data_IF_180801326122
#
_entry.id   IF_180801326122
#
_cell.length_a   1.000
_cell.length_b   1.000
_cell.length_c   1.000
_cell.angle_alpha   90.00
_cell.angle_beta   90.00
_cell.angle_gamma   90.00
#
_symmetry.space_group_name_H-M   'P 1'
#
loop_
_entity.id
_entity.type
_entity.pdbx_description
1 polymer ?
#
# COMPACT_ATOMS: atom_id res chain seq x y z
N UNK A 1 5.95 30.80 -5.39
CA UNK A 1 4.90 31.53 -5.29
C UNK A 1 4.46 32.05 -6.88
N UNK A 2 5.02 32.63 -7.63
CA UNK A 2 4.22 32.95 -8.93
C UNK A 2 3.89 32.08 -9.87
N UNK A 3 4.33 30.72 -9.89
CA UNK A 3 3.86 29.34 -10.46
C UNK A 3 2.40 29.34 -10.02
N UNK A 4 2.21 29.07 -8.63
CA UNK A 4 0.80 28.86 -8.00
C UNK A 4 0.12 29.95 -8.50
N UNK A 5 0.22 31.20 -8.46
CA UNK A 5 -0.51 32.28 -8.59
C UNK A 5 -1.53 32.51 -10.06
N UNK A 6 0.00 31.94 -11.70
CA UNK A 6 -0.28 31.69 -12.43
C UNK A 6 -1.13 30.51 -12.88
N UNK A 7 -1.06 29.36 -11.55
CA UNK A 7 -1.81 28.43 -11.68
C UNK A 7 -3.38 28.42 -11.15
N UNK A 8 -3.86 29.31 -9.99
CA UNK A 8 -4.69 29.14 -9.44
C UNK A 8 -6.04 30.47 -10.41
N UNK A 9 -4.55 31.20 -11.27
CA UNK A 9 -5.53 32.65 -12.18
C UNK A 9 -6.10 31.54 -13.07
N UNK A 10 -6.13 30.33 -13.83
CA UNK A 10 -7.14 29.65 -14.69
C UNK A 10 -8.64 29.25 -14.13
N UNK A 11 -8.73 29.26 -12.65
CA UNK A 11 -10.55 29.05 -12.18
C UNK A 11 -11.31 30.18 -12.53
N UNK A 12 -12.04 29.76 -12.51
CA UNK A 12 -13.38 31.21 -13.23
C UNK A 12 -13.86 31.45 -11.57
N UNK A 13 -13.90 30.58 -10.87
CA UNK A 13 -14.98 30.52 -9.08
C UNK A 13 -13.85 30.61 -8.16
N UNK A 14 -12.96 32.24 -8.07
CA UNK A 14 -12.32 32.08 -7.55
C UNK A 14 -12.45 33.29 -6.33
N UNK A 15 -12.10 33.62 -4.95
CA UNK A 15 -11.95 35.10 -4.85
C UNK A 15 -10.53 35.33 -5.67
N UNK A 16 -10.66 36.55 -6.21
CA UNK A 16 -9.52 36.83 -6.43
C UNK A 16 -8.45 37.33 -5.16
N UNK A 17 -7.12 36.44 -5.22
CA UNK A 17 -5.72 37.04 -4.36
C UNK A 17 -4.86 36.28 -4.60
N UNK A 18 -3.47 37.10 -3.96
CA UNK A 18 -2.42 37.08 -5.00
C UNK A 18 -1.44 36.72 -3.60
N UNK A 19 -1.07 35.79 -4.12
CA UNK A 19 0.54 35.49 -2.84
C UNK A 19 1.65 36.03 -2.99
N UNK A 20 2.16 37.01 -2.15
CA UNK A 20 3.76 37.15 -2.08
C UNK A 20 4.51 36.33 -1.20
N UNK A 21 5.36 36.25 -1.56
CA UNK A 21 6.32 35.82 -1.02
C UNK A 21 7.03 36.67 -0.03
N UNK A 22 7.11 36.33 1.41
CA UNK A 22 7.77 37.38 2.19
C UNK A 22 9.24 36.77 2.65
N UNK A 23 10.16 35.71 1.90
CA UNK A 23 11.32 34.70 1.95
C UNK A 23 12.18 35.28 1.13
N UNK A 24 13.24 35.00 0.80
CA UNK A 24 14.39 34.66 -0.22
C UNK A 24 13.79 34.08 -1.67
N UNK A 25 14.50 34.24 -2.45
CA UNK A 25 14.26 33.63 -4.05
C UNK A 25 14.36 31.92 -3.80
N UNK A 26 13.68 31.23 -3.77
CA UNK A 26 14.12 29.83 -3.60
C UNK A 26 14.62 29.65 -4.82
N UNK A 27 14.75 28.26 -4.86
CA UNK A 27 14.80 26.77 -6.60
C UNK A 27 13.82 27.53 -7.22
N UNK A 28 13.73 27.02 -8.32
CA UNK A 28 13.23 27.34 -9.92
C UNK A 28 12.55 25.50 -9.34
N UNK A 29 11.08 25.57 -9.70
CA UNK A 29 10.30 24.09 -9.93
C UNK A 29 11.17 23.34 -10.49
N UNK A 30 11.28 21.83 -9.90
CA UNK A 30 11.82 21.00 -10.86
C UNK A 30 10.59 20.00 -11.45
N UNK A 31 10.90 19.74 -12.68
CA UNK A 31 9.91 18.13 -13.19
C UNK A 31 10.47 17.59 -13.29
N UNK A 32 10.42 15.97 -12.17
CA UNK A 32 10.66 14.68 -12.69
C UNK A 32 9.45 13.91 -13.50
N UNK A 33 10.18 13.44 -14.01
CA UNK A 33 9.36 12.23 -14.92
C UNK A 33 10.53 10.67 -14.94
N UNK A 34 8.70 10.34 -14.49
CA UNK A 34 9.24 8.55 -14.66
C UNK A 34 8.38 7.96 -15.15
N UNK A 35 8.66 6.64 -15.08
CA UNK A 35 8.00 5.31 -16.19
C UNK A 35 7.48 4.67 -15.08
N UNK A 36 7.40 4.46 -14.22
CA UNK A 36 6.37 3.78 -13.21
C UNK A 36 6.41 4.76 -11.96
N UNK A 37 5.26 4.33 -10.70
CA UNK A 37 5.10 4.70 -9.53
C UNK A 37 6.45 4.38 -8.26
N UNK A 38 7.35 3.10 -9.00
CA UNK A 38 8.21 3.10 -8.06
C UNK A 38 9.79 3.90 -8.50
N UNK A 39 9.51 4.20 -9.90
CA UNK A 39 10.79 5.06 -10.62
C UNK A 39 10.76 6.13 -10.05
N UNK A 40 9.26 7.27 -9.60
CA UNK A 40 9.07 7.99 -8.95
C UNK A 40 9.73 8.03 -7.66
N UNK A 41 9.29 7.12 -6.87
CA UNK A 41 9.48 6.81 -5.20
C UNK A 41 11.13 6.91 -5.43
N UNK A 42 11.36 6.27 -6.16
CA UNK A 42 13.23 5.56 -5.96
C UNK A 42 13.80 7.14 -6.49
N UNK A 43 13.27 7.70 -6.84
CA UNK A 43 14.02 9.56 -7.65
C UNK A 43 13.64 10.13 -7.05
N UNK A 44 12.68 10.28 -6.10
CA UNK A 44 12.41 10.78 -4.61
C UNK A 44 13.45 10.58 -3.36
N UNK A 45 13.23 9.70 -3.07
CA UNK A 45 14.09 9.23 -2.18
C UNK A 45 15.81 9.53 -2.72
N UNK A 46 15.88 9.03 -3.87
CA UNK A 46 17.44 9.72 -4.58
C UNK A 46 17.45 11.45 -4.30
N UNK A 47 16.95 12.34 -4.33
CA UNK A 47 16.88 13.18 -4.46
C UNK A 47 16.98 13.82 -2.88
N UNK A 48 15.90 13.39 -1.87
CA UNK A 48 16.44 13.57 -0.36
C UNK A 48 17.42 13.52 -0.08
N UNK A 49 18.26 12.29 -0.15
CA UNK A 49 19.68 11.49 0.20
C UNK A 49 20.13 12.92 -0.93
N UNK A 50 20.71 13.82 -1.89
CA UNK A 50 21.30 14.00 -2.73
C UNK A 50 21.37 15.69 -1.88
N UNK A 51 19.82 16.06 -1.14
CA UNK A 51 19.79 17.39 -0.57
C UNK A 51 20.62 17.40 0.90
N UNK A 52 20.15 16.28 1.17
CA UNK A 52 20.82 16.29 2.58
C UNK A 52 22.56 16.48 2.59
N UNK A 53 22.96 15.88 1.59
CA UNK A 53 24.37 15.84 1.75
C UNK A 53 24.88 17.16 0.43
N UNK A 54 24.08 17.74 -0.46
CA UNK A 54 24.46 19.10 -0.60
C UNK A 54 24.04 20.23 0.22
N UNK A 55 23.29 20.48 0.89
CA UNK A 55 22.48 21.44 1.50
C UNK A 55 22.51 21.35 2.94
N UNK A 56 23.27 20.22 3.54
CA UNK A 56 22.86 19.90 4.98
C UNK A 56 21.64 19.79 5.82
N UNK A 57 20.39 19.63 4.93
CA UNK A 57 19.37 19.57 5.26
C UNK A 57 19.11 18.23 6.08
N UNK A 58 18.19 18.57 7.10
CA UNK A 58 17.22 17.13 8.34
C UNK A 58 16.02 16.63 7.52
N UNK A 59 16.12 15.28 7.67
CA UNK A 59 14.82 14.53 7.71
C UNK A 59 13.54 15.11 7.57
N UNK A 60 13.50 15.85 8.67
CA UNK A 60 12.29 17.27 9.15
C UNK A 60 12.30 18.14 8.01
N UNK A 61 12.80 18.29 6.86
CA UNK A 61 12.97 19.51 6.23
C UNK A 61 12.30 19.29 4.99
N UNK A 62 11.82 17.88 4.68
CA UNK A 62 11.68 17.22 3.98
C UNK A 62 10.09 17.02 3.64
N UNK A 63 9.33 17.21 2.93
CA UNK A 63 8.14 16.36 2.69
C UNK A 63 7.40 15.77 1.49
N UNK A 64 6.88 14.61 1.50
CA UNK A 64 6.30 14.28 0.21
C UNK A 64 4.97 13.85 0.71
N UNK A 65 3.93 15.00 -0.36
CA UNK A 65 2.91 15.48 -0.69
C UNK A 65 2.37 13.91 -1.98
N UNK A 66 1.00 13.80 -1.36
CA UNK A 66 0.37 12.78 -2.52
C UNK A 66 -0.93 13.30 -2.51
N UNK A 67 -1.53 12.69 -3.65
CA UNK A 67 -3.43 12.99 -3.76
C UNK A 67 -4.20 12.19 -3.01
N UNK A 68 -3.84 10.82 -3.08
CA UNK A 68 -4.35 9.58 -2.01
C UNK A 68 -3.95 8.60 -1.58
N UNK A 69 -4.12 8.10 -0.43
CA UNK A 69 -3.89 7.08 0.27
C UNK A 69 -2.66 6.03 0.02
N UNK A 70 -3.81 5.32 -1.71
CA UNK A 70 -2.81 4.52 -1.99
C UNK A 70 -1.31 4.44 -2.72
N UNK A 71 -1.21 5.89 -2.60
CA UNK A 71 0.37 6.00 -3.47
C UNK A 71 1.24 6.15 -2.26
N UNK A 72 1.25 6.07 -1.19
CA UNK A 72 1.97 6.35 -0.22
C UNK A 72 3.02 4.96 0.28
N UNK A 73 2.45 3.91 -0.54
CA UNK A 73 2.62 2.23 -0.38
C UNK A 73 4.63 2.42 -1.27
N UNK A 74 4.22 2.80 -2.51
CA UNK A 74 5.20 2.69 -3.23
C UNK A 74 6.84 3.90 -2.65
N UNK A 75 6.31 4.80 -2.21
CA UNK A 75 7.04 5.81 -1.62
C UNK A 75 7.79 5.22 -0.10
N UNK A 76 6.78 4.85 0.58
CA UNK A 76 7.15 4.51 1.77
C UNK A 76 8.11 2.87 1.75
N UNK A 77 8.18 2.14 0.66
CA UNK A 77 8.74 1.32 0.03
C UNK A 77 10.57 1.71 0.08
N UNK A 78 10.80 2.80 -1.10
CA UNK A 78 11.35 3.38 -1.42
C UNK A 78 12.62 4.19 -0.33
N UNK A 79 11.55 4.62 0.66
CA UNK A 79 12.30 5.34 1.72
C UNK A 79 12.91 4.13 2.86
N UNK A 80 12.20 3.08 2.80
CA UNK A 80 12.61 1.94 3.77
C UNK A 80 13.53 1.40 2.71
N UNK A 81 13.83 0.71 1.55
CA UNK A 81 15.01 0.37 1.07
C UNK A 81 16.22 1.31 1.01
N UNK A 82 16.15 2.63 1.57
CA UNK A 82 17.22 3.71 1.53
C UNK A 82 17.20 3.35 3.27
N UNK A 83 16.66 3.21 4.10
CA UNK A 83 16.56 3.33 5.66
C UNK A 83 16.98 5.22 6.12
N UNK A 84 15.53 5.23 5.42
CA UNK A 84 15.14 7.10 5.52
C UNK A 84 14.15 7.09 6.36
N UNK A 85 14.11 7.69 7.41
CA UNK A 85 13.05 7.43 8.41
C UNK A 85 12.27 8.39 8.23
N UNK A 86 10.85 8.01 8.06
CA UNK A 86 9.66 8.68 7.71
C UNK A 86 8.56 9.22 8.74
N UNK A 87 7.06 9.73 8.39
CA UNK A 87 6.20 9.96 9.19
C UNK A 87 5.19 10.14 8.49
N UNK A 88 4.09 9.45 8.73
CA UNK A 88 2.82 9.41 7.82
C UNK A 88 1.99 10.69 9.07
N UNK A 89 1.66 11.82 7.96
CA UNK A 89 0.68 12.42 8.71
C UNK A 89 -1.09 12.03 8.51
N UNK A 90 -1.56 12.46 9.90
CA UNK A 90 -3.30 11.93 9.58
C UNK A 90 -3.46 10.61 8.46
N UNK A 91 -2.94 9.50 9.21
CA UNK A 91 -2.99 8.26 8.85
C UNK A 91 -1.84 7.44 9.29
N UNK A 92 -2.57 6.45 8.50
CA UNK A 92 -1.44 4.33 9.20
C UNK A 92 -0.48 4.16 7.70
N UNK A 93 0.70 3.64 7.95
CA UNK A 93 1.54 3.17 7.52
C UNK A 93 0.38 2.19 6.54
N UNK A 94 0.71 1.93 5.24
CA UNK A 94 -0.09 1.37 4.03
C UNK A 94 -0.21 0.11 4.29
N UNK A 95 1.09 -0.81 5.42
CA UNK A 95 0.88 -2.21 5.55
C UNK A 95 -0.16 -2.04 6.95
N UNK A 96 -0.30 -1.07 8.10
CA UNK A 96 -0.84 -0.93 9.01
C UNK A 96 -2.60 -0.98 8.86
N UNK A 97 -3.11 -0.34 7.42
CA UNK A 97 -4.74 -0.22 7.28
C UNK A 97 -5.14 -1.66 7.60
N UNK A 98 -6.41 -1.28 7.94
CA UNK A 98 -7.56 -2.37 8.29
C UNK A 98 -7.50 -3.56 6.99
N UNK A 99 -8.14 -3.23 6.08
CA UNK A 99 -7.99 -3.62 4.93
C UNK A 99 -7.05 -4.27 4.08
N UNK A 100 -5.76 -3.72 4.36
CA UNK A 100 -4.18 -4.21 4.12
C UNK A 100 -3.82 -5.55 4.87
N UNK A 101 -4.54 -5.47 6.01
CA UNK A 101 -4.20 -6.30 7.03
C UNK A 101 -5.25 -7.55 6.85
N UNK A 102 -6.34 -7.15 6.39
CA UNK A 102 -7.22 -8.60 6.25
C UNK A 102 -6.66 -9.11 4.90
N UNK A 103 -6.69 -8.57 4.29
CA UNK A 103 -6.15 -8.89 2.66
C UNK A 103 -4.94 -9.75 3.02
N UNK A 104 -3.58 -9.16 3.65
CA UNK A 104 -2.80 -9.61 3.85
C UNK A 104 -3.07 -11.19 4.91
N UNK A 105 -3.82 -11.10 5.65
CA UNK A 105 -4.03 -12.36 6.67
C UNK A 105 -4.89 -13.64 5.22
N UNK A 106 -5.56 -13.06 4.47
CA UNK A 106 -6.11 -13.59 3.38
C UNK A 106 -4.16 -14.67 3.19
N UNK A 107 -3.86 -13.75 2.42
CA UNK A 107 -2.51 -14.51 1.53
C UNK A 107 -1.36 -14.83 2.60
N UNK A 108 -1.76 -14.74 3.82
CA UNK A 108 -0.68 -15.29 5.19
C UNK A 108 -0.95 -16.91 5.40
N UNK A 109 -2.42 -16.81 5.30
CA UNK A 109 -3.27 -18.02 5.82
C UNK A 109 -3.27 -18.85 5.14
N UNK A 110 -3.21 -18.82 3.37
CA UNK A 110 -2.82 -19.52 2.46
C UNK A 110 -1.35 -20.07 2.29
N UNK A 111 -0.66 -19.03 2.79
CA UNK A 111 0.78 -19.79 3.01
C UNK A 111 0.99 -20.86 4.02
N UNK A 112 0.35 -20.40 5.33
CA UNK A 112 0.37 -21.52 6.35
C UNK A 112 -1.01 -21.36 6.95
N UNK A 113 -1.92 -22.40 6.50
CA UNK A 113 -3.30 -22.96 7.26
C UNK A 113 -3.36 -22.95 8.88
N UNK A 114 -1.82 -23.06 9.51
CA UNK A 114 -1.94 -23.37 11.12
C UNK A 114 -1.68 -21.59 11.24
N UNK A 115 -1.79 -20.54 10.68
CA UNK A 115 -1.64 -19.60 11.30
C UNK A 115 -3.02 -18.86 11.67
N UNK A 116 -3.59 -19.56 13.15
CA UNK A 116 -4.86 -18.72 13.58
C UNK A 116 -4.82 -17.58 14.00
N UNK A 117 -4.24 -16.34 14.26
CA UNK A 117 -4.43 -15.04 14.40
C UNK A 117 -5.08 -14.70 12.93
N UNK A 118 -4.39 -14.86 11.51
CA UNK A 118 -5.04 -14.69 10.27
C UNK A 118 -6.17 -15.56 10.53
N UNK A 119 -6.50 -16.31 10.68
CA UNK A 119 -7.59 -17.18 10.80
C UNK A 119 -8.92 -16.57 11.40
N UNK A 120 -8.41 -16.08 12.83
CA UNK A 120 -9.57 -15.34 13.37
C UNK A 120 -9.84 -13.39 12.99
N UNK A 121 -8.89 -13.15 12.35
CA UNK A 121 -8.92 -12.06 11.64
C UNK A 121 -9.88 -12.01 10.42
N UNK A 122 -10.09 -12.97 9.83
CA UNK A 122 -10.46 -12.81 8.04
C UNK A 122 -11.60 -14.27 8.58
N UNK A 123 -12.15 -15.43 9.06
CA UNK A 123 -12.97 -16.15 9.01
C UNK A 123 -14.27 -15.53 8.50
N UNK A 124 -14.32 -14.46 9.13
CA UNK A 124 -16.22 -13.83 9.19
C UNK A 124 -15.58 -12.20 8.50
N UNK A 125 -14.62 -11.98 7.68
CA UNK A 125 -14.32 -10.60 6.83
C UNK A 125 -13.83 -11.01 5.07
N UNK A 126 -14.90 -10.89 4.49
CA UNK A 126 -16.05 -10.40 4.97
C UNK A 126 -17.17 -11.06 5.70
N UNK A 127 -18.45 -10.51 6.08
CA UNK A 127 -19.33 -10.96 6.93
C UNK A 127 -19.65 -12.19 6.40
N UNK A 128 -19.75 -13.87 7.25
CA UNK A 128 -19.89 -14.95 6.31
C UNK A 128 -21.00 -15.43 7.62
N UNK A 129 -21.78 -14.70 8.88
CA UNK A 129 -22.54 -14.99 9.40
C UNK A 129 -21.70 -16.11 10.62
N UNK A 130 -20.58 -15.82 10.61
CA UNK A 130 -19.54 -16.91 11.89
C UNK A 130 -19.61 -16.05 12.77
N UNK A 131 -20.26 -15.84 13.93
CA UNK A 131 -20.55 -15.09 15.48
C UNK A 131 -19.47 -15.49 16.30
N UNK A 132 -18.79 -14.91 17.08
CA UNK A 132 -17.77 -14.64 17.79
C UNK A 132 -17.77 -16.50 19.22
N UNK A 133 -19.22 -16.32 19.65
CA UNK A 133 -19.58 -17.62 19.87
C UNK A 133 -19.33 -18.95 19.43
N UNK A 134 -19.41 -18.74 18.12
CA UNK A 134 -18.66 -20.16 16.99
C UNK A 134 -17.21 -20.14 16.82
N UNK A 135 -16.87 -18.90 16.70
CA UNK A 135 -15.21 -19.16 16.95
C UNK A 135 -14.85 -19.29 18.49
N UNK A 136 -14.99 -18.70 19.05
CA UNK A 136 -15.15 -19.62 20.75
C UNK A 136 -15.24 -21.07 21.03
N UNK A 137 -16.07 -21.69 20.44
CA UNK A 137 -16.15 -22.95 20.77
C UNK A 137 -15.00 -23.94 19.61
N UNK A 138 -15.13 -23.24 18.13
CA UNK A 138 -13.97 -23.57 17.89
C UNK A 138 -12.72 -23.24 18.45
N UNK A 139 -12.43 -22.61 18.63
CA UNK A 139 -10.86 -21.91 20.00
C UNK A 139 -10.92 -23.26 20.79
N UNK A 140 -12.15 -24.07 21.59
CA UNK A 140 -11.80 -24.23 22.72
C UNK A 140 -11.81 -25.45 22.30
N UNK A 141 -12.38 -26.18 21.10
CA UNK A 141 -11.77 -27.49 20.63
C UNK A 141 -10.80 -27.50 19.56
N UNK A 142 -9.49 -26.50 19.13
CA UNK A 142 -8.80 -26.50 18.67
C UNK A 142 -7.05 -26.99 19.67
N UNK A 143 -8.07 -26.18 20.90
CA UNK A 143 -7.32 -26.46 22.52
C UNK A 143 -7.31 -27.67 22.87
N UNK A 144 -8.38 -28.17 22.81
CA UNK A 144 -8.34 -29.46 23.16
C UNK A 144 -7.79 -31.06 22.09
N UNK A 145 -7.77 -30.42 21.28
CA UNK A 145 -7.12 -31.26 19.99
C UNK A 145 -5.85 -30.87 19.97
N UNK A 146 -5.22 -30.09 20.56
CA UNK A 146 -3.68 -29.67 20.48
C UNK A 146 -3.54 -29.07 18.98
N UNK A 147 -4.71 -28.41 18.08
CA UNK A 147 -4.29 -28.29 16.96
C UNK A 147 -4.76 -26.81 16.12
N UNK A 148 -4.58 -26.28 15.12
CA UNK A 148 -4.83 -25.03 14.56
C UNK A 148 -6.51 -25.49 14.72
N UNK A 149 -7.02 -24.17 14.27
CA UNK A 149 -8.37 -23.50 14.44
C UNK A 149 -8.98 -24.38 13.07
N UNK A 150 -7.79 -24.48 12.01
CA UNK A 150 -7.81 -24.25 10.61
C UNK A 150 -8.26 -26.18 10.87
N UNK A 151 -7.07 -26.68 11.40
CA UNK A 151 -7.73 -28.16 11.49
C UNK A 151 -9.30 -28.72 12.73
N UNK A 152 -9.46 -27.91 13.24
CA UNK A 152 -10.04 -28.68 14.15
C UNK A 152 -11.22 -28.22 13.67
N UNK A 153 -11.31 -27.17 12.45
CA UNK A 153 -12.82 -27.23 11.78
C UNK A 153 -13.45 -28.45 10.79
N UNK A 154 -12.40 -29.53 11.17
CA UNK A 154 -12.93 -30.58 10.29
C UNK A 154 -13.44 -32.11 11.23
N UNK A 155 -12.96 -31.60 12.65
CA UNK A 155 -13.35 -32.57 13.56
C UNK A 155 -14.53 -32.12 13.42
N UNK A 156 -15.44 -34.21 13.86
CA UNK A 156 -16.25 -34.35 13.92
C UNK A 156 -16.92 -34.08 15.79
N UNK A 157 -16.12 -33.69 16.06
CA UNK A 157 -16.39 -33.60 17.83
C UNK A 157 -16.72 -31.78 18.16
N UNK A 158 -17.13 -31.18 17.00
CA UNK A 158 -17.76 -29.92 17.09
C UNK A 158 -19.24 -29.70 17.80
N UNK A 159 -19.73 -30.54 18.10
CA UNK A 159 -21.06 -30.52 19.24
C UNK A 159 -20.93 -30.80 20.56
N UNK A 160 -19.41 -31.23 20.63
CA UNK A 160 -19.47 -31.51 22.15
C UNK A 160 -18.88 -30.00 22.66
N UNK A 161 -18.64 -29.20 21.81
CA UNK A 161 -17.95 -27.71 22.16
C UNK A 161 -19.65 -26.43 22.01
N UNK A 162 -20.26 -26.93 21.48
CA UNK A 162 -21.61 -26.48 21.36
C UNK A 162 -21.51 -25.60 20.11
N UNK A 163 -20.84 -26.24 18.95
CA UNK A 163 -20.86 -25.42 17.66
C UNK A 163 -21.87 -26.12 16.74
N UNK A 164 -22.60 -25.04 16.01
CA UNK A 164 -23.88 -25.21 15.34
C UNK A 164 -23.31 -26.28 14.03
N UNK A 165 -24.42 -27.14 13.16
CA UNK A 165 -23.73 -27.78 11.87
C UNK A 165 -23.98 -26.78 10.74
N UNK A 166 -24.57 -25.30 11.29
CA UNK A 166 -24.73 -24.44 10.54
C UNK A 166 -23.09 -23.50 9.90
N UNK A 167 -22.79 -23.42 11.50
CA UNK A 167 -21.42 -22.66 12.04
C UNK A 167 -20.59 -23.54 11.33
N UNK A 168 -20.67 -24.57 11.73
CA UNK A 168 -19.17 -25.31 10.90
C UNK A 168 -19.50 -25.78 9.26
N UNK A 169 -20.41 -25.33 8.95
CA UNK A 169 -20.69 -25.63 7.95
C UNK A 169 -20.27 -24.69 6.49
N UNK A 170 -19.91 -23.47 7.42
CA UNK A 170 -20.06 -21.86 7.12
C UNK A 170 -18.50 -21.88 7.09
N UNK A 171 -17.69 -22.63 8.41
CA UNK A 171 -16.52 -22.37 8.32
C UNK A 171 -15.65 -23.46 8.01
N UNK A 172 -16.41 -24.62 7.32
CA UNK A 172 -15.68 -25.51 6.83
C UNK A 172 -15.72 -24.98 5.01
N UNK A 173 -16.75 -24.43 4.53
CA UNK A 173 -16.86 -24.07 3.59
C UNK A 173 -15.88 -22.88 3.48
N UNK A 174 -15.10 -21.93 4.22
CA UNK A 174 -13.89 -20.74 4.44
C UNK A 174 -12.77 -21.90 4.29
N UNK A 175 -12.38 -22.79 5.01
CA UNK A 175 -11.36 -23.53 5.59
C UNK A 175 -11.19 -23.91 4.05
N UNK A 176 -12.45 -24.66 3.24
CA UNK A 176 -12.04 -25.29 1.75
C UNK A 176 -11.40 -24.24 0.33
N UNK A 177 -11.91 -23.22 0.72
CA UNK A 177 -12.00 -22.01 -0.41
C UNK A 177 -10.38 -21.92 -0.07
N UNK A 178 -9.71 -21.40 1.17
CA UNK A 178 -7.93 -21.37 1.47
C UNK A 178 -7.07 -22.47 1.31
N UNK A 179 -7.91 -23.87 1.21
CA UNK A 179 -7.17 -24.74 0.71
C UNK A 179 -7.44 -25.53 -0.53
N UNK A 180 -8.03 -24.94 -1.40
CA UNK A 180 -8.02 -24.65 -2.91
C UNK A 180 -6.56 -24.19 -3.42
N UNK A 181 -6.60 -22.67 -2.60
CA UNK A 181 -5.44 -21.82 -3.27
C UNK A 181 -3.84 -21.90 -2.50
N UNK A 182 -3.96 -22.98 -0.98
CA UNK A 182 -2.92 -23.64 -0.48
C UNK A 182 -2.50 -24.56 -0.90
N UNK A 183 -2.79 -25.36 -1.44
CA UNK A 183 -2.55 -26.43 -2.67
C UNK A 183 -1.54 -26.02 -3.59
N UNK A 184 -1.70 -25.13 -4.21
CA UNK A 184 -1.41 -24.41 -5.06
C UNK A 184 -0.12 -23.25 -5.30
N UNK A 185 0.32 -23.22 -3.99
CA UNK A 185 1.44 -22.25 -3.35
C UNK A 185 2.64 -22.42 -4.11
N UNK A 186 3.01 -24.01 -3.80
CA UNK A 186 4.59 -24.21 -4.53
C UNK A 186 4.29 -24.51 -5.91
N UNK A 187 3.52 -23.88 -6.68
CA UNK A 187 3.79 -23.94 -8.56
C UNK A 187 2.90 -23.42 -9.14
N UNK A 188 2.28 -22.03 -8.26
CA UNK A 188 1.52 -21.05 -9.13
C UNK A 188 2.48 -19.88 -8.26
N UNK A 189 2.29 -18.54 -9.54
CA UNK A 189 3.50 -17.54 -9.07
C UNK A 189 2.61 -16.26 -8.11
N UNK A 190 3.03 -15.72 -7.46
CA UNK A 190 2.50 -14.63 -6.38
C UNK A 190 1.65 -13.89 -6.78
N UNK A 191 1.62 -13.32 -7.89
CA UNK A 191 0.34 -12.67 -8.79
C UNK A 191 -0.51 -13.18 -8.97
N UNK A 192 -0.70 -13.97 -9.70
CA UNK A 192 -1.81 -14.81 -10.03
C UNK A 192 -2.32 -15.48 -9.14
N UNK A 193 -1.78 -16.09 -8.19
CA UNK A 193 -2.55 -16.72 -6.64
C UNK A 193 -3.02 -15.68 -6.02
N UNK A 194 -2.36 -14.11 -5.59
CA UNK A 194 -3.07 -13.04 -4.72
C UNK A 194 -4.59 -12.61 -5.30
N UNK A 195 -4.13 -12.64 -6.69
CA UNK A 195 -5.26 -12.13 -7.08
C UNK A 195 -6.90 -13.07 -7.37
N UNK A 196 -6.26 -14.37 -7.56
CA UNK A 196 -6.93 -15.48 -7.65
C UNK A 196 -7.84 -15.65 -5.71
N UNK A 197 -6.96 -14.76 -5.02
CA UNK A 197 -7.57 -14.93 -3.44
C UNK A 197 -8.63 -13.81 -3.44
N UNK A 198 -8.08 -12.60 -3.52
CA UNK A 198 -8.75 -11.66 -3.66
C UNK A 198 -9.94 -11.37 -4.08
N UNK A 199 -10.51 -12.18 -5.53
CA UNK A 199 -11.52 -11.98 -6.04
C UNK A 199 -12.37 -13.22 -4.92
N UNK A 200 -11.67 -14.00 -4.69
CA UNK A 200 -12.49 -15.63 -4.39
C UNK A 200 -12.81 -15.51 -2.87
N UNK A 201 -12.48 -14.46 -1.85
CA UNK A 201 -12.38 -14.06 -0.56
C UNK A 201 -13.93 -12.91 -0.41
N UNK A 202 -13.74 -12.16 -1.48
CA UNK A 202 -14.73 -11.18 -1.96
C UNK A 202 -14.62 -9.90 -1.22
N UNK A 203 -13.54 -9.62 -0.04
CA UNK A 203 -13.49 -8.52 0.14
C UNK A 203 -13.14 -6.90 -0.59
N UNK A 204 -11.88 -7.47 -1.61
CA UNK A 204 -12.43 -5.98 -2.81
C UNK A 204 -13.99 -5.74 -3.23
N UNK A 205 -14.69 -6.57 -3.58
CA UNK A 205 -16.11 -6.78 -4.48
C UNK A 205 -16.40 -5.80 -2.96
N UNK A 206 -16.98 -6.55 -1.79
CA UNK A 206 -17.22 -5.92 -0.26
C UNK A 206 -17.26 -4.29 -0.15
N UNK A 207 -16.19 -4.05 -0.71
CA UNK A 207 -15.65 -2.41 -0.23
C UNK A 207 -16.06 -1.53 -1.95
N UNK A 208 -15.71 -2.48 -3.38
CA UNK A 208 -15.97 -2.16 -4.28
C UNK A 208 -17.36 -1.51 -4.60
N UNK A 209 -18.72 -1.97 -4.14
CA UNK A 209 -19.78 -2.17 -4.49
C UNK A 209 -20.16 -1.19 -3.49
N UNK A 210 -19.83 -0.68 -2.24
CA UNK A 210 -20.09 0.15 -1.34
C UNK A 210 -19.60 2.00 -2.08
N UNK A 211 -21.05 2.34 -2.21
CA UNK A 211 -20.19 3.97 -3.23
C UNK A 211 -19.92 5.11 -1.79
N UNK A 212 -19.93 4.61 -0.62
CA UNK A 212 -18.82 5.82 0.12
C UNK A 212 -17.54 5.91 -0.22
N UNK A 213 -16.74 7.26 -0.06
CA UNK A 213 -15.72 7.76 -0.10
C UNK A 213 -14.44 6.40 0.14
N UNK A 214 -14.82 6.50 1.43
CA UNK A 214 -14.16 5.40 2.35
C UNK A 214 -14.21 4.19 2.05
N UNK A 215 -15.05 3.63 1.61
CA UNK A 215 -15.18 2.49 1.06
C UNK A 215 -14.10 2.15 -0.20
N UNK A 216 -14.69 3.13 -1.34
CA UNK A 216 -13.51 3.29 -2.68
C UNK A 216 -12.27 3.25 -2.13
N UNK A 217 -12.04 4.09 -0.82
CA UNK A 217 -10.33 4.20 -0.48
C UNK A 217 -9.82 2.86 -0.24
N UNK A 218 -10.65 2.17 0.61
CA UNK A 218 -10.29 0.83 1.37
C UNK A 218 -10.33 -0.31 -0.29
N UNK A 219 -11.09 -0.48 -1.09
CA UNK A 219 -10.96 -0.90 -2.14
C UNK A 219 -9.66 -0.75 -3.07
N UNK A 220 -9.41 0.47 -2.87
CA UNK A 220 -8.23 1.14 -4.26
C UNK A 220 -6.51 0.61 -3.07
N UNK A 221 -6.56 0.65 -2.00
CA UNK A 221 -5.81 -0.36 -1.13
C UNK A 221 -5.09 -1.24 -1.36
N UNK A 222 -6.64 -1.92 -1.28
CA UNK A 222 -6.42 -3.79 -1.76
C UNK A 222 -6.09 -4.04 -3.16
N UNK A 223 -6.58 -3.04 -4.11
CA UNK A 223 -5.95 -3.07 -5.58
C UNK A 223 -4.05 -2.95 -5.33
N UNK A 224 -4.09 -1.27 -4.93
CA UNK A 224 -2.57 -1.47 -4.75
C UNK A 224 -1.61 -2.61 -3.71
N UNK A 225 -2.15 -3.00 -3.02
CA UNK A 225 -1.62 -4.66 -2.42
C UNK A 225 -1.59 -5.71 -3.40
N UNK A 226 -2.66 -5.65 -4.33
CA UNK A 226 -2.31 -7.13 -5.05
C UNK A 226 -1.37 -6.69 -6.66
N UNK A 227 -1.21 -5.06 -6.76
CA UNK A 227 -0.57 -4.43 -7.73
C UNK A 227 0.95 -4.61 -7.21
N UNK A 228 1.03 -4.54 -5.95
CA UNK A 228 2.73 -4.69 -5.23
C UNK A 228 3.01 -5.88 -5.29
N UNK A 229 2.22 -7.27 -5.55
CA UNK A 229 2.57 -8.50 -5.50
C UNK A 229 3.13 -8.93 -7.01
N UNK A 230 2.43 -8.31 -7.73
CA UNK A 230 2.52 -8.25 -9.88
C UNK A 230 3.89 -7.33 -9.92
N UNK A 231 4.20 -6.87 -9.33
CA UNK A 231 5.22 -6.06 -9.37
C UNK A 231 6.70 -6.45 -8.44
N UNK A 232 6.55 -7.27 -7.25
CA UNK A 232 7.49 -7.97 -7.17
C UNK A 232 8.06 -9.17 -7.71
N UNK A 233 6.54 -10.01 -8.39
CA UNK A 233 7.29 -10.84 -9.75
C UNK A 233 7.97 -10.53 -10.78
N UNK A 234 7.48 -8.96 -11.28
CA UNK A 234 8.23 -8.02 -12.35
C UNK A 234 10.09 -7.82 -11.47
N UNK A 235 10.12 -7.84 -10.67
CA UNK A 235 11.50 -7.13 -10.32
C UNK A 235 12.53 -8.15 -9.84
N UNK A 236 11.68 -9.52 -9.35
CA UNK A 236 12.41 -10.94 -9.45
C UNK A 236 12.40 -11.49 -10.64
N UNK A 237 11.92 -11.77 -11.88
CA UNK A 237 12.01 -12.01 -13.16
C UNK A 237 13.20 -10.88 -13.64
N UNK A 238 13.33 -10.15 -13.66
CA UNK A 238 14.37 -8.87 -14.13
C UNK A 238 16.05 -9.43 -13.14
N UNK A 239 15.89 -9.92 -11.90
CA UNK A 239 17.28 -9.81 -11.36
C UNK A 239 17.47 -11.13 -11.64
N UNK A 240 16.33 -12.33 -11.79
CA UNK A 240 16.75 -13.00 -11.80
C UNK A 240 17.92 -13.27 -13.62
N UNK A 241 17.12 -12.44 -14.57
CA UNK A 241 17.54 -12.08 -15.99
C UNK A 241 19.38 -11.58 -16.07
N UNK A 242 19.08 -10.83 -15.31
CA UNK A 242 20.55 -9.68 -14.90
C UNK A 242 21.48 -10.90 -14.37
N UNK A 243 21.00 -12.05 -13.36
CA UNK A 243 21.82 -13.18 -12.78
C UNK A 243 22.29 -13.86 -13.79
N UNK A 244 21.97 -14.74 -14.75
CA UNK A 244 21.90 -15.23 -15.72
C UNK A 244 22.90 -14.71 -17.04
N UNK A 245 22.42 -13.85 -17.49
CA UNK A 245 23.64 -12.72 -18.10
C UNK A 245 24.69 -12.43 -17.69
N UNK A 246 24.96 -12.37 -16.47
CA UNK A 246 26.24 -12.29 -15.80
C UNK A 246 26.65 -13.33 -15.71
N UNK A 247 26.34 -14.09 -15.64
CA UNK A 247 26.87 -15.48 -15.76
C UNK A 247 26.97 -16.56 -17.08
N UNK A 248 26.45 -15.36 -17.91
CA UNK A 248 26.94 -16.13 -19.60
C UNK A 248 25.78 -17.31 -19.86
N UNK A 249 24.85 -17.61 -19.65
CA UNK A 249 23.75 -18.17 -19.85
C UNK A 249 22.66 -18.32 -20.54
N UNK A 250 22.54 -16.74 -20.54
CA UNK A 250 21.59 -16.23 -21.32
C UNK A 250 22.01 -14.80 -22.48
N UNK A 251 21.09 -13.96 -23.34
CA UNK A 251 21.44 -12.94 -24.28
C UNK A 251 20.36 -11.97 -23.78
N UNK A 252 20.66 -10.50 -23.61
CA UNK A 252 19.08 -9.62 -23.39
C UNK A 252 18.01 -9.99 -24.19
N UNK A 253 18.00 -10.71 -25.21
CA UNK A 253 17.22 -11.34 -26.28
C UNK A 253 16.29 -12.75 -26.04
N UNK A 254 17.05 -13.45 -24.84
CA UNK A 254 16.97 -14.84 -25.26
C UNK A 254 15.54 -14.93 -23.88
N UNK A 255 15.05 -15.69 -24.46
CA UNK A 255 13.90 -16.26 -24.17
C UNK A 255 13.47 -17.40 -23.38
N UNK A 256 13.75 -17.02 -21.88
CA UNK A 256 13.91 -17.36 -20.36
C UNK A 256 12.72 -18.13 -19.91
N UNK A 257 12.96 -19.33 -19.32
CA UNK A 257 12.02 -19.95 -18.39
C UNK A 257 12.36 -19.52 -17.17
N UNK A 258 11.54 -18.75 -16.26
CA UNK A 258 11.65 -18.27 -14.91
C UNK A 258 11.21 -19.22 -13.96
N UNK A 259 11.42 -19.45 -12.54
CA UNK A 259 10.83 -20.32 -11.74
C UNK A 259 10.17 -19.69 -11.41
N UNK A 260 9.43 -20.68 -10.58
CA UNK A 260 8.21 -20.02 -10.14
C UNK A 260 8.55 -18.98 -8.44
N UNK A 261 7.73 -17.51 -8.53
CA UNK A 261 8.20 -16.40 -7.27
C UNK A 261 7.23 -17.19 -6.26
N UNK A 262 7.20 -17.69 -5.61
CA UNK A 262 5.95 -18.38 -4.46
C UNK A 262 5.40 -16.81 -3.63
N UNK A 263 3.90 -16.78 -3.23
CA UNK A 263 3.72 -15.90 -2.23
C UNK A 263 4.53 -16.45 -1.12
N UNK A 264 5.21 -17.07 -0.79
CA UNK A 264 5.89 -17.13 0.47
C UNK A 264 6.67 -16.27 0.45
N UNK A 265 7.98 -15.97 -0.71
CA UNK A 265 8.62 -15.00 -1.35
C UNK A 265 8.28 -13.78 -1.15
N UNK A 266 7.28 -13.02 -1.30
CA UNK A 266 6.42 -12.08 -1.36
C UNK A 266 6.36 -11.82 -0.05
N UNK A 267 5.48 -12.86 1.07
CA UNK A 267 5.66 -12.46 2.42
C UNK A 267 6.81 -11.99 3.16
N UNK A 268 7.82 -12.88 2.67
CA UNK A 268 9.09 -12.82 3.11
C UNK A 268 10.00 -11.25 2.92
N UNK A 269 9.99 -11.31 1.73
CA UNK A 269 10.52 -9.46 1.47
C UNK A 269 9.55 -8.60 1.85
N UNK A 270 8.26 -8.98 2.33
CA UNK A 270 6.96 -7.53 3.25
C UNK A 270 8.02 -7.70 4.63
N UNK A 271 8.14 -8.67 5.12
CA UNK A 271 8.38 -8.86 6.09
C UNK A 271 9.57 -8.42 6.78
N UNK A 272 10.76 -8.74 5.96
CA UNK A 272 12.39 -7.71 5.96
C UNK A 272 12.13 -6.54 5.87
N UNK A 273 11.33 -5.89 4.78
CA UNK A 273 11.07 -4.21 4.95
C UNK A 273 10.48 -4.17 6.16
N UNK A 274 9.60 -4.83 7.05
CA UNK A 274 8.52 -3.72 8.14
C UNK A 274 9.52 -3.73 9.04
N UNK A 275 10.59 -4.42 9.00
CA UNK A 275 11.66 -4.83 10.38
C UNK A 275 12.84 -3.56 10.33
N UNK A 276 13.10 -3.44 9.11
CA UNK A 276 13.86 -1.64 9.31
C UNK A 276 13.54 -0.50 10.07
N UNK A 277 11.77 -1.06 10.82
CA UNK A 277 11.42 0.41 11.44
C UNK A 277 12.27 0.43 12.68
N UNK A 278 13.67 1.28 12.14
CA UNK A 278 14.66 1.50 13.54
C UNK A 278 14.20 2.34 14.18
N UNK A 279 14.37 2.10 15.86
CA UNK A 279 13.78 2.57 16.74
C UNK A 279 15.16 3.24 17.12
N UNK A 280 15.25 4.73 16.36
CA UNK A 280 16.48 5.42 16.88
C UNK A 280 15.68 6.03 17.98
N UNK A 281 15.73 5.84 19.12
CA UNK A 281 14.81 6.92 20.31
C UNK A 281 15.79 7.96 20.06
N UNK A 282 16.87 8.56 19.90
CA UNK A 282 17.45 9.79 19.92
C UNK A 282 16.62 10.97 19.65
N UNK A 283 16.15 10.91 18.62
CA UNK A 283 15.31 12.24 17.83
C UNK A 283 13.96 11.85 16.70
N UNK A 284 12.75 11.62 17.81
CA UNK A 284 11.68 10.68 17.69
C UNK A 284 11.25 12.07 16.16
N UNK A 285 11.51 13.27 16.60
CA UNK A 285 11.02 14.49 15.21
C UNK A 285 11.68 14.43 14.04
N UNK A 286 12.97 14.14 13.68
CA UNK A 286 13.39 13.91 12.58
C UNK A 286 13.51 13.10 11.55
N UNK A 287 12.01 12.93 10.97
CA UNK A 287 11.29 11.79 10.12
C UNK A 287 10.98 12.95 9.12
N UNK A 288 10.68 12.16 7.75
CA UNK A 288 10.29 12.96 6.61
C UNK A 288 8.97 12.74 7.04
N UNK A 289 8.49 14.10 6.11
CA UNK A 289 6.65 13.78 6.43
C UNK A 289 6.23 13.55 4.89
N UNK A 290 5.37 12.37 5.06
CA UNK A 290 4.51 11.51 4.26
C UNK A 290 2.96 12.45 4.80
N UNK A 291 2.21 12.89 3.63
CA UNK A 291 1.01 13.07 3.85
C UNK A 291 -0.18 13.42 2.28
N UNK A 292 -0.83 13.17 2.62
CA UNK A 292 -1.96 13.88 1.21
C UNK A 292 -2.12 15.68 1.42
N UNK A 293 -2.12 16.27 0.36
CA UNK A 293 -1.87 17.14 0.22
C UNK A 293 -3.10 17.94 0.55
N UNK A 294 -4.56 17.42 1.36
CA UNK A 294 -4.95 17.74 2.47
C UNK A 294 -4.89 18.10 3.32
N UNK A 295 -3.90 17.36 3.78
CA UNK A 295 -3.21 17.25 5.33
C UNK A 295 -2.10 18.50 5.75
N UNK A 296 -1.63 18.24 4.64
CA UNK A 296 -0.49 19.69 4.31
C UNK A 296 -0.80 20.98 4.37
N UNK A 297 -2.16 21.17 4.64
CA UNK A 297 -2.70 22.20 4.55
C UNK A 297 -2.36 22.78 5.76
N UNK A 298 -1.54 24.47 5.73
CA UNK A 298 -1.53 25.05 7.04
C UNK A 298 0.19 24.71 7.32
N UNK A 299 0.44 23.74 7.30
CA UNK A 299 2.24 23.36 7.20
C UNK A 299 2.98 23.86 6.12
N UNK A 300 4.45 23.82 6.18
CA UNK A 300 5.10 24.26 5.61
C UNK A 300 6.31 23.49 5.55
N UNK A 301 7.19 23.52 4.88
CA UNK A 301 8.47 22.54 4.83
C UNK A 301 9.86 23.47 3.72
N UNK A 302 10.60 23.31 3.96
CA UNK A 302 12.09 23.66 3.25
C UNK A 302 12.14 22.67 2.03
N UNK A 303 11.47 22.04 1.59
CA UNK A 303 12.16 21.14 0.70
C UNK A 303 10.72 20.15 0.50
N UNK A 304 9.70 20.34 -0.32
CA UNK A 304 8.13 19.93 -0.90
C UNK A 304 8.39 18.96 -2.31
N UNK A 305 8.05 17.55 -2.07
CA UNK A 305 7.92 16.78 -2.77
C UNK A 305 6.60 16.78 -3.69
N UNK A 306 6.17 16.78 -4.71
CA UNK A 306 4.36 16.48 -4.97
C UNK A 306 4.64 14.94 -6.00
N UNK A 307 4.20 13.54 -5.49
CA UNK A 307 4.17 12.60 -6.23
C UNK A 307 2.74 12.54 -7.14
N UNK A 308 2.89 11.96 -8.34
CA UNK A 308 1.60 11.29 -8.61
C UNK A 308 1.02 12.31 -9.54
N UNK A 309 1.58 13.49 -10.31
CA UNK A 309 1.05 14.11 -11.21
C UNK A 309 0.77 13.81 -12.54
N UNK A 310 0.03 13.26 -12.92
CA UNK A 310 -0.65 12.47 -14.06
C UNK A 310 -1.80 12.22 -14.13
N UNK A 311 -2.87 12.21 -15.36
CA UNK A 311 -4.08 12.08 -15.76
C UNK A 311 -4.65 10.86 -14.75
N UNK A 312 -6.04 11.32 -14.22
CA UNK A 312 -6.58 9.95 -13.45
C UNK A 312 -6.36 10.10 -12.03
N UNK A 313 -4.99 10.52 -11.66
CA UNK A 313 -4.41 10.33 -10.29
C UNK A 313 -4.01 11.52 -9.46
N UNK A 314 -3.38 12.69 -10.31
CA UNK A 314 -3.62 14.15 -9.48
C UNK A 314 -3.66 15.00 -10.74
N UNK A 315 -4.41 15.65 -11.57
CA UNK A 315 -5.80 15.56 -11.36
C UNK A 315 -7.09 14.23 -11.02
N UNK A 316 -7.87 14.02 -10.29
CA UNK A 316 -8.79 13.17 -10.48
C UNK A 316 -9.75 13.17 -11.20
N UNK A 317 -10.64 11.71 -12.04
CA UNK A 317 -11.54 12.33 -13.17
C UNK A 317 -11.04 12.25 -14.28
N UNK A 318 -9.97 12.34 -14.61
CA UNK A 318 -9.56 12.43 -16.15
C UNK A 318 -10.27 13.17 -17.14
N UNK A 319 -10.87 12.39 -17.93
CA UNK A 319 -12.09 12.85 -19.34
C UNK A 319 -12.74 13.51 -18.68
N UNK A 320 -13.66 12.54 -17.62
CA UNK A 320 -14.71 12.97 -17.27
C UNK A 320 -15.01 13.45 -16.00
N UNK A 321 -14.19 14.23 -15.63
CA UNK A 321 -14.06 15.41 -14.60
C UNK A 321 -14.78 16.53 -14.81
N UNK A 322 -16.06 17.13 -14.66
CA UNK A 322 -16.36 18.58 -14.50
C UNK A 322 -15.51 19.53 -14.35
N UNK A 323 -15.63 20.80 -14.97
CA UNK A 323 -15.15 21.71 -14.83
C UNK A 323 -14.81 21.99 -13.50
N UNK A 324 -15.63 22.14 -12.54
CA UNK A 324 -15.41 22.13 -11.09
C UNK A 324 -14.39 21.46 -10.34
N UNK A 325 -14.57 20.04 -10.50
CA UNK A 325 -13.97 19.11 -10.09
C UNK A 325 -12.27 19.62 -10.48
N UNK A 326 -11.89 20.12 -11.96
CA UNK A 326 -10.82 20.57 -12.12
C UNK A 326 -10.49 21.54 -11.49
N UNK A 327 -11.60 22.69 -10.97
CA UNK A 327 -10.76 23.63 -10.72
C UNK A 327 -10.69 23.47 -9.21
N UNK A 328 -11.14 22.38 -8.24
CA UNK A 328 -11.26 21.99 -7.41
C UNK A 328 -9.47 21.57 -6.55
N UNK A 329 -9.24 20.37 -7.99
CA UNK A 329 -8.13 19.70 -8.08
C UNK A 329 -6.77 20.89 -8.42
N UNK A 330 -7.18 21.39 -8.95
CA UNK A 330 -6.09 23.06 -9.12
C UNK A 330 -5.86 23.95 -8.12
N UNK A 331 -7.07 23.74 -6.94
CA UNK A 331 -7.07 24.42 -5.80
C UNK A 331 -5.84 23.51 -5.15
N UNK A 332 -6.26 21.85 -4.65
CA UNK A 332 -5.22 21.41 -3.94
C UNK A 332 -3.81 21.30 -4.91
N UNK A 333 -3.42 21.24 -6.02
CA UNK A 333 -2.45 21.85 -6.47
C UNK A 333 -1.83 23.09 -5.90
N UNK A 334 -2.54 23.98 -6.23
CA UNK A 334 -1.93 25.32 -5.31
C UNK A 334 -1.58 25.45 -3.90
N UNK A 335 -2.15 24.87 -3.40
CA UNK A 335 -1.77 24.45 -1.73
C UNK A 335 -0.09 23.26 -1.31
N UNK A 336 -0.41 22.67 -2.83
CA UNK A 336 0.25 22.01 -2.58
C UNK A 336 2.02 22.45 -2.95
N UNK A 337 2.24 23.43 -3.80
CA UNK A 337 3.24 24.24 -4.32
C UNK A 337 3.06 25.55 -3.15
N UNK A 338 2.08 26.17 -2.57
CA UNK A 338 2.97 26.74 -1.09
C UNK A 338 2.80 26.71 -0.14
N UNK A 339 3.18 25.08 -0.30
CA UNK A 339 4.10 24.64 1.07
C UNK A 339 5.51 24.75 0.99
N UNK A 340 5.94 24.56 -0.07
CA UNK A 340 7.76 24.59 -0.01
C UNK A 340 8.19 26.45 0.31
N UNK A 341 9.02 26.43 1.02
CA UNK A 341 9.91 27.61 1.83
C UNK A 341 11.11 27.71 0.76
N UNK A 342 11.98 26.41 0.39
CA UNK A 342 12.83 26.81 -0.63
C UNK A 342 12.90 26.39 -1.78
N UNK A 343 12.21 24.92 -2.34
CA UNK A 343 12.35 24.15 -3.11
C UNK A 343 10.73 23.12 -3.11
#
# INVERSE_FOLDING_TARGET
VNAANSLIAKNENRIPKTCVAVGEEGEKIRLLKSWSEQDEAVAIASGIVERMQSDHARYQDFAILYRTNSQSRALEEALRKRNLPYMIYSGNSFFDRAEVKDMMAYLKLVVNVNDDESFKRIVNTPSRGIGETSLNALGALAYDLKCSLFKAAYSERFAEFGLKQAAVAKIRSFCEMIDGFASKVASTNADELATGISNACGLYAFHKNDPSIEAQSRASNIEELINSVTHFIEERRDEYLRDLIVEGEAEEDTEVSYPVFTLGDFLENISLLSNVDVEDEEDTNNKIALMTVHSAKGLEFPYVYVAGLEENLFPTGGMLASPADIEEERRLFYVAMTRAKKA
#
